data_IF_800113346364
#
_entry.id   IF_800113346364
#
_cell.length_a   1.000
_cell.length_b   1.000
_cell.length_c   1.000
_cell.angle_alpha   90.00
_cell.angle_beta   90.00
_cell.angle_gamma   90.00
#
_symmetry.space_group_name_H-M   'P 1'
#
loop_
_entity.id
_entity.type
_entity.pdbx_description
1 polymer ?
#
# COMPACT_ATOMS: atom_id res chain seq x y z
N UNK A 1 -6.27 -0.17 -14.99
CA UNK A 1 -5.23 -0.35 -14.13
C UNK A 1 -4.05 -1.39 -14.16
N UNK A 2 -4.09 -2.49 -15.11
CA UNK A 2 -2.62 -2.60 -15.75
C UNK A 2 -1.16 -1.87 -15.70
N UNK A 3 -1.87 -0.81 -16.52
CA UNK A 3 -0.49 -0.17 -17.23
C UNK A 3 0.07 1.35 -16.40
N UNK A 4 -0.69 1.40 -15.39
CA UNK A 4 0.27 2.17 -14.27
C UNK A 4 0.92 1.58 -13.49
N UNK A 5 0.59 -0.06 -13.12
CA UNK A 5 1.57 -0.69 -12.51
C UNK A 5 2.66 -1.44 -13.62
N UNK A 6 2.69 -1.14 -14.68
CA UNK A 6 3.33 -1.36 -16.06
C UNK A 6 4.70 -0.48 -15.97
N UNK A 7 4.17 0.59 -15.69
CA UNK A 7 5.21 1.55 -15.94
C UNK A 7 5.95 2.30 -14.74
N UNK A 8 4.83 2.06 -13.65
CA UNK A 8 6.19 1.38 -12.27
C UNK A 8 6.99 0.86 -12.31
N UNK A 9 6.44 -0.10 -12.41
CA UNK A 9 7.59 -1.55 -12.94
C UNK A 9 8.94 -1.31 -13.91
N UNK A 10 8.76 -0.57 -15.18
CA UNK A 10 9.23 -0.65 -16.27
C UNK A 10 10.37 0.99 -15.54
N UNK A 11 9.87 1.86 -15.06
CA UNK A 11 10.46 2.91 -13.98
C UNK A 11 11.49 2.78 -12.78
N UNK A 12 10.43 1.82 -11.99
CA UNK A 12 11.42 1.44 -10.53
C UNK A 12 12.25 -0.21 -10.79
N UNK A 13 11.98 -0.72 -11.68
CA UNK A 13 12.60 -2.03 -11.46
C UNK A 13 11.70 -2.86 -10.57
N UNK A 14 12.21 -4.28 -10.81
CA UNK A 14 12.11 -5.47 -9.63
C UNK A 14 13.17 -4.67 -8.24
N UNK A 15 12.98 -5.56 -7.00
CA UNK A 15 13.84 -5.85 -6.06
C UNK A 15 14.54 -7.08 -6.06
N UNK A 16 15.78 -7.39 -5.94
CA UNK A 16 16.95 -8.04 -6.30
C UNK A 16 17.74 -8.62 -5.25
N UNK A 17 18.19 -9.47 -4.33
CA UNK A 17 17.79 -10.98 -4.65
C UNK A 17 16.82 -11.49 -3.33
N UNK A 18 15.95 -12.05 -3.00
CA UNK A 18 15.37 -12.42 -2.07
C UNK A 18 13.94 -11.98 -2.05
N UNK A 19 12.86 -13.41 -2.35
CA UNK A 19 11.89 -14.08 -1.51
C UNK A 19 10.29 -13.14 -1.31
N UNK A 20 10.77 -11.34 -1.14
CA UNK A 20 9.37 -10.92 -1.23
C UNK A 20 8.76 -10.94 -2.64
N UNK A 21 7.06 -11.43 -1.82
CA UNK A 21 6.07 -10.97 -3.28
C UNK A 21 5.78 -9.47 -3.71
N UNK A 22 6.21 -8.96 -4.40
CA UNK A 22 6.75 -7.37 -4.57
C UNK A 22 7.13 -7.57 -6.20
N UNK A 23 6.22 -7.32 -7.03
CA UNK A 23 6.61 -7.00 -8.65
C UNK A 23 7.90 -5.53 -8.85
N UNK A 24 7.50 -4.81 -7.62
CA UNK A 24 7.86 -3.46 -7.51
C UNK A 24 9.46 -3.12 -6.55
N UNK A 25 10.26 -2.25 -7.04
CA UNK A 25 11.34 -1.84 -5.20
C UNK A 25 10.70 -0.57 -5.00
N UNK A 26 9.48 -0.85 -3.96
CA UNK A 26 9.23 0.22 -3.29
C UNK A 26 9.54 1.26 -2.54
N UNK A 27 10.60 0.54 -1.94
CA UNK A 27 12.19 1.49 -1.82
C UNK A 27 12.41 2.48 -2.38
N UNK A 28 12.88 2.17 -4.04
CA UNK A 28 13.24 2.95 -4.93
C UNK A 28 12.35 3.72 -5.47
N UNK A 29 10.82 3.47 -5.23
CA UNK A 29 9.74 4.57 -5.29
C UNK A 29 9.70 5.54 -4.36
N UNK A 30 10.19 5.25 -2.91
CA UNK A 30 10.06 6.07 -1.85
C UNK A 30 11.30 6.90 -1.88
N UNK A 31 12.26 6.38 -2.31
CA UNK A 31 13.83 7.47 -2.02
C UNK A 31 13.11 8.87 -3.79
N UNK A 32 12.92 7.90 -5.18
CA UNK A 32 12.85 9.01 -5.64
C UNK A 32 11.90 10.61 -5.51
N UNK A 33 12.12 11.30 -6.47
CA UNK A 33 11.66 12.29 -6.67
C UNK A 33 9.57 12.34 -7.09
N UNK A 34 9.10 13.14 -6.39
CA UNK A 34 7.54 12.31 -6.52
C UNK A 34 6.80 13.28 -8.04
N UNK A 35 7.81 13.56 -8.77
CA UNK A 35 7.85 14.07 -10.31
C UNK A 35 7.71 12.45 -10.12
N UNK A 36 9.07 11.95 -10.19
CA UNK A 36 8.89 10.50 -11.42
C UNK A 36 8.22 9.32 -11.17
N UNK A 37 7.54 9.27 -9.90
CA UNK A 37 6.45 8.51 -9.34
C UNK A 37 4.95 9.04 -10.38
N UNK A 38 5.08 10.30 -10.55
CA UNK A 38 3.97 11.13 -10.74
C UNK A 38 4.31 11.22 -12.65
N UNK A 39 4.80 10.59 -13.02
CA UNK A 39 5.49 10.49 -14.73
C UNK A 39 4.87 8.78 -14.90
N UNK A 40 5.52 8.46 -14.08
CA UNK A 40 4.87 6.79 -13.94
C UNK A 40 3.32 6.40 -14.18
N UNK A 41 2.81 7.08 -13.44
CA UNK A 41 1.04 6.98 -13.02
C UNK A 41 0.18 7.23 -13.85
N UNK A 42 0.70 8.88 -14.53
CA UNK A 42 -0.27 10.13 -14.75
C UNK A 42 -1.27 9.34 -15.76
N UNK A 43 -0.80 8.29 -16.24
CA UNK A 43 -2.19 7.83 -16.90
C UNK A 43 -3.16 7.30 -16.00
N UNK A 44 -2.99 6.70 -15.31
CA UNK A 44 -3.90 6.24 -14.20
C UNK A 44 -5.54 7.07 -13.79
N UNK A 45 -4.98 8.43 -14.33
CA UNK A 45 -6.24 9.11 -13.33
C UNK A 45 -5.94 9.75 -11.78
N UNK A 46 -5.85 10.97 -12.06
CA UNK A 46 -5.91 11.69 -10.51
C UNK A 46 -3.99 11.78 -10.08
N UNK A 47 -3.08 11.56 -11.27
CA UNK A 47 -1.51 11.22 -10.86
C UNK A 47 -0.87 11.66 -9.80
N UNK A 48 -1.52 13.36 -10.12
CA UNK A 48 -1.18 14.33 -9.03
C UNK A 48 -1.29 14.47 -7.43
N UNK A 49 -2.53 13.93 -7.36
CA UNK A 49 -3.13 13.67 -6.01
C UNK A 49 -2.60 12.05 -5.48
N UNK A 50 -2.41 11.04 -6.09
CA UNK A 50 -2.02 9.75 -6.09
C UNK A 50 -0.56 9.70 -5.93
N UNK A 51 0.37 10.57 -6.58
CA UNK A 51 1.78 10.51 -6.09
C UNK A 51 2.06 11.03 -5.00
N UNK A 52 1.54 11.73 -4.46
CA UNK A 52 1.94 12.37 -3.53
C UNK A 52 0.95 11.70 -2.07
N UNK A 53 0.08 11.03 -2.16
CA UNK A 53 -0.19 10.33 -1.74
C UNK A 53 0.30 8.94 -1.19
N UNK A 54 1.28 8.71 -2.36
CA UNK A 54 1.89 7.11 -2.32
C UNK A 54 2.85 7.68 -1.59
N UNK A 55 3.76 8.94 -1.82
CA UNK A 55 5.00 9.39 -0.99
C UNK A 55 4.82 9.39 0.70
N UNK A 56 3.87 9.86 0.69
CA UNK A 56 3.71 10.38 2.27
C UNK A 56 3.38 8.61 3.09
N UNK A 57 2.29 7.67 2.38
CA UNK A 57 2.13 6.29 2.52
C UNK A 57 3.49 5.45 2.83
N UNK A 58 4.33 5.54 1.84
CA UNK A 58 5.77 4.75 2.16
C UNK A 58 6.42 5.81 3.54
N UNK A 59 6.56 6.25 3.08
CA UNK A 59 7.14 7.46 4.08
C UNK A 59 6.57 6.81 5.87
N UNK A 60 5.33 7.10 5.61
CA UNK A 60 4.57 6.75 7.05
C UNK A 60 4.83 5.30 7.64
N UNK A 61 4.84 3.98 6.67
CA UNK A 61 4.91 2.97 6.87
C UNK A 61 6.23 2.44 6.68
N UNK A 62 7.78 3.18 6.15
CA UNK A 62 8.69 3.10 6.59
C UNK A 62 8.94 3.14 8.04
N UNK A 63 8.48 4.33 8.21
CA UNK A 63 9.10 5.55 9.45
C UNK A 63 8.54 4.73 10.86
N UNK A 64 7.09 3.97 10.93
CA UNK A 64 6.80 3.13 11.65
C UNK A 64 7.34 2.15 12.47
N UNK A 65 7.88 1.52 10.55
CA UNK A 65 8.58 0.22 11.17
C UNK A 65 10.14 0.27 11.74
N UNK A 66 10.67 1.49 11.31
CA UNK A 66 12.01 1.67 11.78
C UNK A 66 11.95 1.56 13.29
N UNK A 67 10.92 2.63 13.67
CA UNK A 67 10.58 2.81 15.35
C UNK A 67 10.13 1.29 15.87
N UNK A 68 9.73 0.14 15.70
CA UNK A 68 8.95 -0.75 16.21
C UNK A 68 10.49 -1.71 16.09
N UNK A 69 11.35 -2.00 15.12
CA UNK A 69 12.72 -2.72 14.99
C UNK A 69 13.95 -2.27 15.58
N UNK A 70 13.96 -1.08 15.85
CA UNK A 70 14.55 -0.18 17.30
C UNK A 70 13.73 -0.85 18.71
N UNK A 71 12.65 -0.82 19.35
CA UNK A 71 12.29 -1.65 19.97
C UNK A 71 12.36 -2.49 20.17
N UNK A 72 12.68 -3.64 18.72
CA UNK A 72 12.44 -4.86 19.10
C UNK A 72 11.03 -5.56 19.42
N UNK A 73 10.29 -4.65 18.92
CA UNK A 73 8.44 -5.50 19.00
C UNK A 73 8.40 -6.03 17.40
N UNK A 74 9.02 -6.64 16.76
CA UNK A 74 9.11 -6.61 15.61
C UNK A 74 8.23 -8.07 15.85
N UNK A 75 6.88 -8.75 14.84
CA UNK A 75 6.19 -9.60 15.58
C UNK A 75 7.16 -10.65 14.89
N UNK A 76 6.79 -11.91 15.84
CA UNK A 76 7.73 -12.99 15.28
C UNK A 76 7.89 -13.41 14.30
N UNK A 77 6.70 -13.76 13.20
CA UNK A 77 6.25 -14.24 12.44
C UNK A 77 6.79 -13.30 10.77
N UNK A 78 7.50 -11.96 11.17
CA UNK A 78 7.84 -10.91 10.09
C UNK A 78 9.75 -11.35 9.57
N UNK A 79 9.56 -12.18 8.84
CA UNK A 79 11.22 -11.83 8.10
C UNK A 79 11.57 -10.51 8.43
N UNK A 80 13.23 -10.88 8.63
CA UNK A 80 14.17 -9.55 9.16
C UNK A 80 14.16 -8.79 7.88
N UNK A 81 13.19 -7.41 7.85
CA UNK A 81 12.93 -6.08 7.46
C UNK A 81 13.09 -5.70 5.57
N UNK A 82 11.71 -6.20 5.57
CA UNK A 82 10.70 -5.04 4.30
C UNK A 82 10.54 -4.08 4.91
N UNK A 83 11.28 -2.89 5.20
CA UNK A 83 10.79 -1.64 6.34
C UNK A 83 9.09 -0.92 5.19
N UNK A 84 8.79 -1.70 4.33
CA UNK A 84 7.89 -1.52 3.46
C UNK A 84 6.56 -2.23 3.86
N UNK A 85 6.90 -3.28 4.59
CA UNK A 85 6.06 -4.38 4.75
C UNK A 85 5.10 -4.07 5.87
N UNK A 86 3.58 -4.42 5.23
CA UNK A 86 2.13 -4.37 5.52
C UNK A 86 2.26 -5.56 6.45
N UNK A 87 2.75 -6.62 6.45
CA UNK A 87 2.19 -8.14 6.68
C UNK A 87 1.87 -8.28 8.24
N UNK A 88 2.15 -7.39 9.33
CA UNK A 88 1.74 -7.62 10.46
C UNK A 88 0.83 -6.94 10.65
N UNK A 89 0.03 -6.32 9.92
CA UNK A 89 -1.86 -5.64 9.74
C UNK A 89 -2.47 -7.18 9.50
N UNK A 90 -1.85 -8.03 8.94
CA UNK A 90 -3.04 -9.35 8.95
C UNK A 90 -3.14 -10.16 10.29
N UNK A 91 -2.74 -9.70 11.64
CA UNK A 91 -2.45 -10.17 13.09
C UNK A 91 -3.71 -9.15 13.31
N UNK A 92 -3.85 -7.82 13.21
CA UNK A 92 -4.94 -7.06 13.78
C UNK A 92 -6.46 -7.45 13.55
N UNK A 93 -7.25 -7.06 14.31
CA UNK A 93 -8.90 -7.23 13.91
C UNK A 93 -8.76 -6.41 12.71
N UNK A 94 -10.44 -6.84 11.90
CA UNK A 94 -11.24 -6.11 10.71
C UNK A 94 -11.23 -4.45 11.31
N UNK A 95 -11.55 -4.38 12.56
CA UNK A 95 -12.22 -2.86 12.58
C UNK A 95 -10.70 -2.15 12.48
N UNK A 96 -9.65 -2.06 13.53
CA UNK A 96 -8.08 -1.99 13.88
C UNK A 96 -7.73 -1.82 12.42
N UNK A 97 -7.33 -2.84 11.77
CA UNK A 97 -6.90 -2.48 10.17
C UNK A 97 -7.82 -1.92 9.62
N UNK A 98 -9.03 -2.12 9.49
CA UNK A 98 -9.72 -0.45 8.81
C UNK A 98 -9.56 0.78 9.51
N UNK A 99 -9.41 0.99 10.44
CA UNK A 99 -8.99 2.50 11.33
C UNK A 99 -7.38 3.03 11.04
N UNK A 100 -6.76 1.55 10.94
CA UNK A 100 -5.73 2.03 10.51
C UNK A 100 -5.54 2.23 8.61
N UNK A 101 -5.85 1.82 7.62
CA UNK A 101 -6.27 1.97 6.00
C UNK A 101 -6.61 3.59 6.02
N UNK A 102 -7.47 3.45 7.24
CA UNK A 102 -8.74 5.22 6.77
C UNK A 102 -7.78 6.51 7.40
N UNK A 103 -6.42 5.89 8.64
CA UNK A 103 -5.21 7.23 8.78
C UNK A 103 -4.73 7.17 7.24
N UNK A 104 -4.48 6.85 6.05
CA UNK A 104 -3.51 7.15 5.31
C UNK A 104 -4.13 8.26 4.15
N UNK A 105 -3.22 8.78 3.68
CA UNK A 105 -4.02 10.26 3.25
C UNK A 105 -4.40 9.83 1.32
N UNK A 106 -5.93 9.75 1.20
CA UNK A 106 -6.12 9.09 0.22
C UNK A 106 -6.62 7.83 0.11
N UNK A 107 -6.79 7.52 1.20
CA UNK A 107 -7.70 6.07 1.17
C UNK A 107 -8.91 6.28 2.12
N UNK A 108 -9.70 6.46 1.18
CA UNK A 108 -11.13 6.11 1.86
C UNK A 108 -11.38 4.56 2.13
N UNK A 109 -13.21 4.95 3.02
CA UNK A 109 -13.57 3.55 3.56
C UNK A 109 -13.62 2.18 2.24
N UNK A 110 -13.87 2.72 0.88
CA UNK A 110 -13.99 1.43 0.20
C UNK A 110 -12.42 0.82 -0.52
N UNK A 111 -11.50 2.04 -0.31
CA UNK A 111 -10.44 1.34 -0.96
C UNK A 111 -9.77 0.49 0.43
N UNK A 112 -9.84 1.15 1.81
CA UNK A 112 -9.70 0.35 2.79
C UNK A 112 -10.28 -1.16 2.73
N UNK A 113 -11.95 -1.08 2.92
CA UNK A 113 -12.02 -2.48 2.63
C UNK A 113 -12.13 -2.98 1.27
N UNK A 114 -11.73 -2.90 -0.10
CA UNK A 114 -11.29 -3.84 -0.86
C UNK A 114 -9.52 -4.27 -0.36
N UNK A 115 -8.56 -3.69 0.23
CA UNK A 115 -7.51 -4.12 0.50
C UNK A 115 -7.95 -5.61 1.71
N UNK A 116 -8.38 -4.76 2.66
CA UNK A 116 -8.89 -6.20 3.79
C UNK A 116 -9.06 -7.12 3.14
N UNK A 117 -10.43 -7.00 2.63
CA UNK A 117 -11.21 -8.27 1.72
C UNK A 117 -10.13 -8.76 1.08
N UNK A 118 -9.40 -8.34 -0.13
CA UNK A 118 -8.57 -8.83 -1.20
C UNK A 118 -7.31 -9.47 -0.55
N UNK A 119 -6.88 -8.66 0.32
CA UNK A 119 -5.34 -9.08 0.81
C UNK A 119 -5.81 -9.69 1.92
N UNK A 120 -6.26 -9.59 3.09
CA UNK A 120 -6.22 -10.35 4.04
C UNK A 120 -7.56 -11.31 4.71
N UNK A 121 -7.75 -11.50 3.18
CA UNK A 121 -9.09 -12.51 3.14
C UNK A 121 -10.42 -12.25 4.64
N UNK A 122 -10.30 -11.18 5.15
CA UNK A 122 -11.41 -11.06 6.04
C UNK A 122 -12.89 -10.55 5.51
N UNK A 123 -13.31 -11.08 5.54
CA UNK A 123 -15.12 -10.69 5.37
C UNK A 123 -15.30 -9.31 5.45
N UNK A 124 -15.08 -8.84 4.26
CA UNK A 124 -15.17 -7.21 4.20
C UNK A 124 -15.76 -7.25 2.51
N UNK A 125 -17.14 -6.02 2.84
CA UNK A 125 -17.81 -5.68 1.60
C UNK A 125 -17.67 -4.49 1.40
N UNK A 126 -16.70 -4.28 -0.10
CA UNK A 126 -16.43 -3.23 -0.80
C UNK A 126 -17.66 -2.60 -0.79
N UNK A 127 -18.42 -1.73 -0.67
CA UNK A 127 -19.32 -1.24 -1.50
C UNK A 127 -18.60 0.22 -2.12
N UNK A 128 -19.63 -0.09 -3.50
CA UNK A 128 -19.55 1.25 -4.11
C UNK A 128 -20.85 1.62 -5.55
N UNK A 129 -20.48 2.83 -6.01
CA UNK A 129 -21.68 3.54 -6.68
C UNK A 129 -22.49 2.23 -8.01
N UNK A 130 -21.65 1.12 -7.98
CA UNK A 130 -21.85 0.25 -9.03
C UNK A 130 -22.62 -1.00 -7.86
N UNK A 131 -22.05 -1.47 -7.03
CA UNK A 131 -22.80 -2.09 -5.76
C UNK A 131 -23.92 -1.40 -5.32
N UNK A 132 -24.34 -0.09 -4.88
CA UNK A 132 -25.54 0.79 -4.71
C UNK A 132 -26.43 0.08 -5.96
N UNK A 133 -25.90 0.60 -7.11
CA UNK A 133 -26.63 0.38 -8.16
C UNK A 133 -27.89 -0.61 -8.68
N UNK A 134 -26.82 -1.92 -8.26
CA UNK A 134 -27.55 -3.20 -8.48
C UNK A 134 -28.86 -3.37 -6.80
N UNK A 135 -28.25 -3.14 -5.97
CA UNK A 135 -29.40 -2.89 -4.98
C UNK A 135 -30.53 -1.99 -4.94
N UNK A 136 -30.55 -1.13 -6.01
CA UNK A 136 -31.96 -0.04 -6.35
C UNK A 136 -32.31 -0.37 -7.05
#
# INVERSE_FOLDING_TARGET
MHLALSCILKRFGRRDPGDGIGIVDWEAVRLAPVEDLYEAIKTGGMGNVKSRSLKVILDMVHDENVVWQEKGEIPANVKPIDLLSLEHMRSLSKDEAFEKFLAFPGVGPKTAACVISICMQHNSSAVDTHVYRICT
#
